data_IF_368293685857
#
_entry.id   IF_368293685857
#
_cell.length_a   1.000
_cell.length_b   1.000
_cell.length_c   1.000
_cell.angle_alpha   90.00
_cell.angle_beta   90.00
_cell.angle_gamma   90.00
#
_symmetry.space_group_name_H-M   'P 1'
#
loop_
_entity.id
_entity.type
_entity.pdbx_description
1 polymer ?
#
# COMPACT_ATOMS: atom_id res chain seq x y z
N UNK A 1 31.92 -2.48 -21.28
CA UNK A 1 31.51 -3.50 -21.20
C UNK A 1 30.23 -2.88 -21.22
N UNK A 2 29.73 -1.79 -21.21
CA UNK A 2 28.20 -1.59 -21.05
C UNK A 2 27.52 -1.49 -22.44
N UNK A 3 28.30 -1.77 -23.44
CA UNK A 3 27.53 -1.81 -25.01
C UNK A 3 27.09 -3.09 -24.88
N UNK A 4 27.99 -4.12 -24.67
CA UNK A 4 26.80 -5.76 -24.62
C UNK A 4 25.50 -5.55 -24.26
N UNK A 5 25.64 -4.73 -22.82
CA UNK A 5 24.18 -5.09 -21.40
C UNK A 5 22.81 -4.22 -22.23
N UNK A 6 23.61 -3.00 -23.14
CA UNK A 6 22.47 -2.31 -23.82
C UNK A 6 21.81 -3.31 -25.24
N UNK A 7 22.51 -3.80 -26.33
CA UNK A 7 22.08 -4.61 -26.49
C UNK A 7 21.21 -5.64 -26.58
N UNK A 8 21.79 -6.54 -24.83
CA UNK A 8 20.85 -7.19 -24.35
C UNK A 8 19.17 -7.03 -24.14
N UNK A 9 19.37 -5.76 -23.75
CA UNK A 9 17.90 -4.46 -22.97
C UNK A 9 17.13 -4.62 -24.27
N UNK A 10 17.94 -4.09 -25.49
CA UNK A 10 17.22 -3.99 -26.66
C UNK A 10 16.67 -4.91 -27.58
N UNK A 11 17.26 -6.14 -27.24
CA UNK A 11 16.36 -7.57 -27.56
C UNK A 11 15.54 -7.90 -26.72
N UNK A 12 15.70 -7.66 -25.36
CA UNK A 12 14.65 -8.07 -24.19
C UNK A 12 13.33 -7.20 -24.89
N UNK A 13 13.44 -5.60 -25.01
CA UNK A 13 12.32 -5.28 -25.14
C UNK A 13 11.26 -5.33 -26.33
N UNK A 14 12.66 -5.88 -27.44
CA UNK A 14 11.83 -5.91 -28.56
C UNK A 14 11.06 -7.46 -28.65
N UNK A 15 11.64 -8.12 -28.15
CA UNK A 15 10.79 -9.54 -27.28
C UNK A 15 10.06 -9.48 -26.39
N UNK A 16 9.76 -8.47 -26.07
CA UNK A 16 8.57 -8.46 -24.70
C UNK A 16 7.55 -7.67 -25.26
N UNK A 17 7.59 -6.83 -26.11
CA UNK A 17 6.83 -6.03 -26.98
C UNK A 17 6.21 -7.19 -27.81
N UNK A 18 6.96 -8.04 -28.62
CA UNK A 18 6.01 -9.20 -29.48
C UNK A 18 5.15 -9.78 -28.52
N UNK A 19 5.61 -10.25 -27.63
CA UNK A 19 4.95 -11.22 -26.72
C UNK A 19 3.57 -10.35 -26.27
N UNK A 20 3.75 -8.54 -26.22
CA UNK A 20 2.30 -8.20 -25.69
C UNK A 20 1.43 -8.54 -26.76
N UNK A 21 1.61 -8.15 -27.98
CA UNK A 21 1.34 -7.93 -28.84
C UNK A 21 0.44 -9.44 -29.55
N UNK A 22 1.27 -10.73 -29.55
CA UNK A 22 0.74 -11.89 -29.66
C UNK A 22 -0.20 -12.18 -28.36
N UNK A 23 -0.35 -11.74 -27.61
CA UNK A 23 -1.07 -12.17 -26.23
C UNK A 23 -2.36 -11.05 -26.58
N UNK A 24 -2.41 -10.14 -27.10
CA UNK A 24 -3.49 -8.95 -27.18
C UNK A 24 -4.28 -9.81 -28.60
N UNK A 25 -3.26 -10.40 -29.34
CA UNK A 25 -4.45 -10.98 -30.87
C UNK A 25 -4.88 -11.78 -30.68
N UNK A 26 -4.32 -12.96 -29.80
CA UNK A 26 -4.93 -13.95 -29.19
C UNK A 26 -5.85 -13.46 -27.97
N UNK A 27 -5.94 -13.10 -27.45
CA UNK A 27 -6.85 -12.14 -26.22
C UNK A 27 -8.83 -12.68 -26.45
N UNK A 28 -9.16 -13.48 -25.95
CA UNK A 28 -10.70 -13.93 -26.10
C UNK A 28 -10.66 -15.17 -27.18
N UNK A 29 -9.47 -15.51 -28.09
CA UNK A 29 -9.99 -16.22 -28.99
C UNK A 29 -9.19 -17.69 -27.88
N UNK A 30 -8.69 -17.56 -26.91
CA UNK A 30 -8.63 -18.81 -26.34
C UNK A 30 -9.19 -18.65 -24.99
N UNK A 31 -11.00 -19.27 -25.19
CA UNK A 31 -11.43 -19.68 -23.53
C UNK A 31 -10.54 -20.10 -22.43
N UNK A 32 -10.56 -19.08 -21.28
CA UNK A 32 -10.36 -20.00 -20.38
C UNK A 32 -11.16 -21.56 -19.72
N UNK A 33 -10.41 -22.29 -20.32
CA UNK A 33 -11.02 -23.53 -19.12
C UNK A 33 -9.51 -23.45 -17.87
N UNK A 34 -10.98 -23.66 -17.03
CA UNK A 34 -10.16 -24.00 -15.42
C UNK A 34 -9.39 -25.22 -15.32
N UNK A 35 -8.44 -25.33 -15.19
CA UNK A 35 -8.12 -26.71 -14.92
C UNK A 35 -8.69 -27.21 -14.18
N UNK A 36 -9.17 -28.33 -14.22
CA UNK A 36 -10.11 -29.30 -13.38
C UNK A 36 -8.67 -29.18 -11.94
N UNK A 37 -9.44 -28.84 -10.76
CA UNK A 37 -8.43 -29.39 -9.98
C UNK A 37 -8.01 -30.72 -9.78
N UNK A 38 -6.45 -30.77 -10.44
CA UNK A 38 -5.95 -31.86 -10.96
C UNK A 38 -5.37 -32.25 -9.20
N UNK A 39 -6.03 -33.66 -9.24
CA UNK A 39 -5.96 -34.32 -8.06
C UNK A 39 -6.01 -33.41 -6.10
N UNK A 40 -6.83 -32.92 -6.07
CA UNK A 40 -6.27 -32.30 -4.22
C UNK A 40 -5.03 -33.19 -3.92
N UNK A 41 -4.10 -32.54 -3.55
CA UNK A 41 -2.49 -32.84 -3.12
C UNK A 41 -3.03 -33.62 -2.00
N UNK A 42 -3.00 -35.54 -1.39
CA UNK A 42 -3.36 -35.98 -0.26
C UNK A 42 -3.19 -35.24 0.93
N UNK A 43 -4.46 -35.59 1.67
CA UNK A 43 -4.76 -34.51 2.64
C UNK A 43 -3.70 -34.54 3.57
N UNK A 44 -3.04 -33.40 3.89
CA UNK A 44 -1.97 -33.35 5.18
C UNK A 44 -2.34 -34.47 6.45
N UNK A 45 -1.50 -35.33 6.21
CA UNK A 45 -1.22 -36.52 7.15
C UNK A 45 -1.35 -35.82 8.84
N UNK A 46 -2.32 -36.02 9.40
CA UNK A 46 -2.41 -35.25 10.73
C UNK A 46 -1.76 -35.90 11.51
N UNK A 47 -0.45 -35.51 11.53
CA UNK A 47 0.37 -35.55 12.71
C UNK A 47 -0.11 -35.72 14.02
N UNK A 48 -0.75 -36.38 14.61
CA UNK A 48 -0.99 -36.55 15.93
C UNK A 48 -0.14 -35.98 16.62
N UNK A 49 -0.44 -34.97 17.52
CA UNK A 49 -0.03 -33.94 18.43
C UNK A 49 0.69 -34.81 19.58
N UNK A 50 2.43 -34.71 19.26
CA UNK A 50 2.71 -35.88 20.06
C UNK A 50 3.24 -34.81 21.42
N UNK A 51 2.95 -35.76 22.39
CA UNK A 51 2.28 -35.16 23.29
C UNK A 51 3.82 -34.63 24.44
N UNK A 52 3.62 -33.22 25.27
CA UNK A 52 4.79 -32.32 25.07
C UNK A 52 5.75 -32.71 25.82
N UNK A 53 6.05 -34.09 26.75
CA UNK A 53 7.43 -34.75 27.09
C UNK A 53 8.04 -35.27 26.30
N UNK A 54 7.80 -35.73 24.93
CA UNK A 54 8.32 -36.28 23.83
C UNK A 54 9.35 -34.62 22.96
N UNK A 55 8.01 -33.57 22.69
CA UNK A 55 8.67 -32.57 22.54
C UNK A 55 10.16 -32.17 23.11
N UNK A 56 9.80 -31.89 24.17
CA UNK A 56 11.14 -31.86 25.39
C UNK A 56 12.38 -32.05 25.22
N UNK A 57 11.92 -33.76 25.60
CA UNK A 57 12.88 -34.51 24.92
C UNK A 57 13.99 -34.21 23.85
N UNK A 58 13.12 -34.09 22.51
CA UNK A 58 13.79 -33.57 21.59
C UNK A 58 14.34 -32.06 21.64
N UNK A 59 13.95 -31.22 22.14
CA UNK A 59 14.32 -29.70 22.70
C UNK A 59 15.85 -29.97 23.18
N UNK A 60 15.68 -30.91 24.20
CA UNK A 60 17.41 -31.01 24.97
C UNK A 60 17.84 -31.90 24.83
N UNK A 61 17.70 -33.06 23.42
CA UNK A 61 18.34 -33.70 22.75
C UNK A 61 19.19 -32.18 21.62
N UNK A 62 18.74 -31.45 20.97
CA UNK A 62 18.43 -30.56 20.21
C UNK A 62 19.47 -29.47 20.72
N UNK A 63 19.23 -29.20 21.94
CA UNK A 63 20.39 -27.87 22.59
C UNK A 63 21.34 -28.56 22.90
N UNK A 64 21.73 -29.66 23.58
CA UNK A 64 23.11 -30.28 23.72
C UNK A 64 23.64 -30.38 22.83
N UNK A 65 23.65 -30.37 21.41
CA UNK A 65 24.09 -29.90 20.14
C UNK A 65 24.79 -28.97 19.29
N UNK A 66 23.76 -28.01 19.89
CA UNK A 66 23.88 -26.74 19.17
C UNK A 66 24.34 -25.60 19.66
N UNK A 67 25.62 -25.74 19.28
CA UNK A 67 26.58 -24.51 19.93
C UNK A 67 26.44 -23.07 19.35
N UNK A 68 25.17 -22.41 19.80
CA UNK A 68 25.46 -20.86 19.19
C UNK A 68 24.25 -21.09 18.04
N UNK A 69 22.86 -20.57 18.17
CA UNK A 69 21.80 -20.68 17.02
C UNK A 69 22.90 -19.58 15.74
N UNK A 70 23.80 -20.47 14.82
CA UNK A 70 24.23 -19.55 13.78
C UNK A 70 23.05 -18.99 12.77
N UNK A 71 22.10 -17.81 12.54
CA UNK A 71 21.67 -16.58 12.21
C UNK A 71 21.66 -16.70 10.90
N UNK A 72 22.95 -17.26 9.99
CA UNK A 72 23.77 -17.53 9.17
C UNK A 72 23.14 -18.74 8.37
N UNK A 73 22.82 -19.53 9.15
CA UNK A 73 22.70 -20.98 8.46
C UNK A 73 21.81 -20.79 7.61
N UNK A 74 21.41 -21.86 6.60
CA UNK A 74 20.45 -21.52 5.84
C UNK A 74 19.36 -22.23 6.15
N UNK A 75 19.09 -22.86 7.44
CA UNK A 75 17.74 -23.40 7.95
C UNK A 75 17.29 -21.86 8.59
N UNK A 76 18.22 -21.29 9.18
CA UNK A 76 17.68 -19.96 9.80
C UNK A 76 17.19 -19.17 8.94
N UNK A 77 17.75 -18.84 7.76
CA UNK A 77 17.66 -18.27 6.35
C UNK A 77 15.67 -18.82 6.44
N UNK A 78 15.90 -19.71 6.28
CA UNK A 78 14.17 -20.69 4.97
C UNK A 78 13.25 -20.17 6.33
N UNK A 79 13.75 -20.25 7.64
CA UNK A 79 12.37 -20.05 8.61
C UNK A 79 12.53 -18.03 8.54
N UNK A 80 13.42 -17.27 8.53
CA UNK A 80 13.02 -16.24 8.39
C UNK A 80 11.94 -15.71 7.26
N UNK A 81 12.69 -16.34 6.36
CA UNK A 81 11.68 -16.11 4.92
C UNK A 81 10.46 -16.82 5.17
N UNK A 82 10.14 -17.95 6.02
CA UNK A 82 8.61 -18.55 5.77
C UNK A 82 7.97 -17.47 6.87
N UNK A 83 8.57 -16.61 8.15
CA UNK A 83 8.10 -16.16 8.65
C UNK A 83 7.16 -14.60 7.97
N UNK A 84 8.62 -14.09 6.90
CA UNK A 84 8.42 -13.05 6.10
C UNK A 84 7.11 -13.32 5.67
N UNK A 85 7.04 -14.46 4.86
CA UNK A 85 5.51 -14.87 4.25
C UNK A 85 4.32 -15.18 4.60
N UNK A 86 4.34 -15.44 5.75
CA UNK A 86 3.43 -15.99 6.87
C UNK A 86 2.92 -14.45 7.37
N UNK A 87 4.04 -12.97 7.81
CA UNK A 87 3.39 -12.12 8.06
C UNK A 87 2.63 -11.53 6.94
N UNK A 88 3.05 -11.80 5.87
CA UNK A 88 2.44 -11.26 4.62
C UNK A 88 0.87 -11.87 4.47
N UNK A 89 1.04 -12.83 4.42
CA UNK A 89 -0.49 -13.77 4.51
C UNK A 89 -1.07 -12.93 5.38
N UNK A 90 -1.09 -12.99 6.70
CA UNK A 90 -1.47 -12.50 7.75
C UNK A 90 -2.28 -10.74 7.32
N UNK A 91 -1.09 -9.89 6.72
CA UNK A 91 -1.55 -8.61 6.46
C UNK A 91 -2.92 -8.76 5.71
N UNK A 92 -2.47 -9.71 4.57
CA UNK A 92 -3.56 -9.28 3.32
C UNK A 92 -4.95 -10.19 3.86
N UNK A 93 -4.97 -11.07 4.72
CA UNK A 93 -6.49 -11.68 5.82
C UNK A 93 -6.34 -10.75 6.63
N UNK A 94 -5.81 -10.43 7.55
CA UNK A 94 -6.18 -8.89 8.09
C UNK A 94 -7.29 -8.04 7.11
N UNK A 95 -6.50 -7.71 6.91
CA UNK A 95 -7.23 -6.74 5.06
C UNK A 95 -7.94 -6.62 4.07
N UNK A 96 -8.15 -8.18 4.19
CA UNK A 96 -9.74 -8.95 3.54
C UNK A 96 -10.76 -9.16 4.50
N UNK A 97 -11.09 -9.16 5.74
CA UNK A 97 -11.52 -9.38 6.89
C UNK A 97 -12.56 -7.82 7.26
N UNK A 98 -11.19 -6.68 7.09
CA UNK A 98 -11.86 -5.73 6.71
C UNK A 98 -12.96 -5.40 6.16
N UNK A 99 -14.60 -4.45 6.49
CA UNK A 99 -14.89 -4.40 5.38
C UNK A 99 -14.27 -3.10 4.69
N UNK A 100 -14.22 -3.58 3.18
CA UNK A 100 -13.76 -1.70 2.81
C UNK A 100 -14.79 -0.75 2.94
N UNK A 101 -13.98 0.60 3.68
CA UNK A 101 -14.89 1.56 3.67
C UNK A 101 -14.55 2.46 2.40
N UNK A 102 -15.46 2.56 1.28
CA UNK A 102 -15.59 3.74 0.83
C UNK A 102 -15.75 5.00 2.00
N UNK A 103 -14.69 6.06 1.35
CA UNK A 103 -15.18 7.17 1.77
C UNK A 103 -15.50 7.89 0.66
N UNK A 104 -16.73 8.41 1.01
CA UNK A 104 -17.45 9.40 0.03
C UNK A 104 -16.56 11.01 -0.35
N UNK A 105 -16.49 11.20 -1.50
CA UNK A 105 -15.48 12.27 -1.83
C UNK A 105 -16.62 13.50 -1.78
N UNK A 106 -17.84 13.54 -1.51
CA UNK A 106 -19.23 14.32 -1.50
C UNK A 106 -19.29 14.79 -0.20
N UNK A 107 -19.18 16.42 0.62
CA UNK A 107 -19.17 16.92 1.49
C UNK A 107 -20.49 16.80 2.05
N UNK A 108 -21.24 16.09 2.00
CA UNK A 108 -23.05 15.99 2.10
C UNK A 108 -22.96 15.62 3.55
N UNK A 109 -21.96 14.24 4.48
CA UNK A 109 -21.59 14.27 5.67
C UNK A 109 -21.12 14.91 6.09
N UNK A 110 -22.87 15.64 7.11
CA UNK A 110 -22.58 16.52 8.34
C UNK A 110 -21.68 16.16 9.20
N UNK A 111 -20.40 17.01 8.96
CA UNK A 111 -19.55 17.19 9.92
C UNK A 111 -20.32 18.66 10.98
N UNK A 112 -20.84 18.26 12.12
CA UNK A 112 -20.66 19.37 13.40
C UNK A 112 -19.72 19.97 13.00
N UNK A 113 -20.03 21.24 12.87
CA UNK A 113 -18.84 22.76 13.24
C UNK A 113 -18.24 21.96 14.22
N UNK A 114 -16.66 21.82 13.14
CA UNK A 114 -15.49 21.76 13.71
C UNK A 114 -14.43 23.30 12.99
N UNK A 115 -14.60 24.33 14.03
CA UNK A 115 -14.62 25.83 13.17
C UNK A 115 -12.89 25.51 13.36
N UNK A 116 -12.50 24.70 13.81
CA UNK A 116 -11.27 24.97 13.63
C UNK A 116 -9.83 24.44 13.07
N UNK A 117 -10.33 23.78 12.01
CA UNK A 117 -9.39 23.42 10.91
C UNK A 117 -8.12 24.54 10.14
N UNK A 118 -9.01 25.52 10.03
CA UNK A 118 -8.21 26.43 9.33
C UNK A 118 -7.15 26.85 9.79
N UNK A 119 -7.25 27.23 11.32
CA UNK A 119 -6.20 27.69 12.30
C UNK A 119 -4.92 26.78 12.64
N UNK A 120 -5.60 25.42 12.53
CA UNK A 120 -3.69 24.30 12.82
C UNK A 120 -3.79 23.54 11.33
N UNK A 121 -3.98 24.15 10.01
CA UNK A 121 -3.43 23.70 8.60
C UNK A 121 -2.21 24.99 8.65
N UNK A 122 -2.02 25.84 9.55
CA UNK A 122 -1.30 27.17 9.13
C UNK A 122 0.32 26.56 10.55
N UNK A 123 0.48 25.35 11.26
CA UNK A 123 1.22 24.89 11.64
C UNK A 123 2.17 23.86 10.84
N UNK A 124 2.96 24.59 10.65
CA UNK A 124 4.11 23.41 9.90
C UNK A 124 3.93 22.81 8.55
N UNK A 125 4.35 23.31 7.20
CA UNK A 125 3.77 22.63 5.86
C UNK A 125 4.40 21.14 5.89
N UNK A 126 5.16 20.61 7.01
CA UNK A 126 5.82 19.19 7.45
C UNK A 126 5.33 18.39 8.11
N UNK A 127 4.20 19.23 8.62
CA UNK A 127 2.95 18.30 10.24
C UNK A 127 1.61 17.87 9.33
N UNK A 128 1.41 18.12 8.82
CA UNK A 128 -0.08 18.18 8.02
C UNK A 128 -0.55 17.06 8.00
N UNK A 129 -1.71 16.43 8.65
CA UNK A 129 -2.32 15.56 8.35
C UNK A 129 -2.28 15.51 6.95
N UNK A 130 -3.05 13.97 6.53
CA UNK A 130 -3.55 13.73 5.37
C UNK A 130 -4.76 14.13 4.98
N UNK A 131 -5.63 14.43 6.26
CA UNK A 131 -6.59 15.46 5.87
C UNK A 131 -6.41 16.81 5.70
N UNK A 132 -5.90 17.14 6.41
CA UNK A 132 -5.17 18.82 6.46
C UNK A 132 -4.45 19.26 4.85
N UNK A 133 -3.71 18.32 4.65
CA UNK A 133 -3.13 18.72 2.83
C UNK A 133 -4.65 18.21 1.93
N UNK A 134 -5.40 17.12 2.19
CA UNK A 134 -6.37 17.16 1.08
C UNK A 134 -7.25 18.15 0.85
N UNK A 135 -7.51 18.74 1.96
CA UNK A 135 -8.18 20.05 2.00
C UNK A 135 -7.77 21.04 1.33
N UNK A 136 -6.70 21.20 1.60
CA UNK A 136 -5.65 22.13 0.69
C UNK A 136 -5.76 22.21 -0.54
N UNK A 137 -5.07 20.80 -0.92
CA UNK A 137 -5.59 20.14 -2.68
C UNK A 137 -6.75 20.55 -2.96
N UNK A 138 -7.72 20.27 -2.35
CA UNK A 138 -9.37 20.32 -2.87
C UNK A 138 -9.56 21.98 -3.14
N UNK A 139 -9.11 22.91 -2.12
CA UNK A 139 -9.34 24.10 -2.41
C UNK A 139 -9.11 24.60 -3.27
N UNK A 140 -7.30 24.49 -3.47
CA UNK A 140 -6.83 24.97 -4.76
C UNK A 140 -7.09 24.16 -6.18
N UNK A 141 -7.29 23.09 -6.03
CA UNK A 141 -8.26 22.46 -7.72
C UNK A 141 -9.18 23.21 -7.47
N UNK A 142 -10.30 23.46 -6.72
CA UNK A 142 -11.79 24.33 -6.81
C UNK A 142 -11.18 25.83 -7.24
N UNK A 143 -10.13 26.36 -6.81
CA UNK A 143 -9.97 27.80 -7.58
C UNK A 143 -9.27 27.56 -8.73
N UNK A 144 -8.55 27.07 -9.25
CA UNK A 144 -8.03 26.14 -10.38
C UNK A 144 -9.05 26.10 -11.38
N UNK A 145 -9.78 25.44 -10.91
CA UNK A 145 -11.05 24.80 -11.74
C UNK A 145 -11.83 25.76 -12.06
N UNK A 146 -12.71 26.55 -11.25
CA UNK A 146 -13.62 27.54 -11.04
C UNK A 146 -13.17 28.59 -12.22
N UNK A 147 -12.17 29.00 -11.92
CA UNK A 147 -11.20 30.37 -12.79
C UNK A 147 -10.82 29.97 -14.23
N UNK A 148 -11.65 30.23 -15.30
CA UNK A 148 -11.20 30.04 -16.49
C UNK A 148 -9.77 30.27 -17.38
N UNK A 149 -9.31 31.06 -16.91
CA UNK A 149 -7.92 31.82 -17.10
C UNK A 149 -7.20 31.70 -15.78
N UNK A 150 -7.33 31.12 -14.61
CA UNK A 150 -6.19 31.37 -13.78
C UNK A 150 -5.44 30.22 -13.62
N UNK A 151 -4.25 31.10 -13.43
CA UNK A 151 -2.79 30.16 -13.49
C UNK A 151 -2.99 29.67 -12.01
N UNK A 152 -2.17 28.44 -12.01
CA UNK A 152 -1.99 27.67 -10.48
C UNK A 152 -1.09 28.61 -9.69
N UNK A 153 -0.49 29.32 -10.05
CA UNK A 153 0.34 30.32 -9.59
C UNK A 153 -0.64 32.04 -9.13
N UNK A 154 -1.48 32.50 -9.70
CA UNK A 154 -2.91 33.20 -9.11
C UNK A 154 -3.36 32.49 -8.29
N UNK A 155 -3.90 31.16 -8.51
CA UNK A 155 -4.62 30.74 -6.94
C UNK A 155 -4.00 30.24 -5.98
N UNK A 156 -2.75 29.85 -5.81
CA UNK A 156 -1.68 30.48 -4.91
C UNK A 156 -1.84 31.61 -4.17
N UNK A 157 -1.54 32.53 -4.99
CA UNK A 157 -1.40 33.84 -4.52
C UNK A 157 -2.68 34.44 -3.69
N UNK A 158 -3.88 34.09 -4.11
CA UNK A 158 -5.14 34.41 -3.67
C UNK A 158 -5.56 33.72 -2.34
N UNK A 159 -4.98 32.24 -2.46
CA UNK A 159 -5.07 31.44 -0.97
C UNK A 159 -4.36 32.17 0.19
N UNK A 160 -2.72 32.66 -0.25
CA UNK A 160 -1.92 33.15 0.67
C UNK A 160 -2.48 34.86 0.72
N UNK A 161 -3.05 35.41 0.01
CA UNK A 161 -3.98 36.60 0.84
C UNK A 161 -5.13 36.46 1.34
N UNK A 162 -5.93 35.68 0.82
CA UNK A 162 -7.34 35.11 1.65
C UNK A 162 -6.86 34.72 2.77
N UNK A 163 -5.79 33.64 3.02
CA UNK A 163 -5.43 33.58 4.96
C UNK A 163 -5.18 34.49 5.72
N UNK A 164 -4.92 35.84 5.14
CA UNK A 164 -4.87 37.25 6.32
C UNK A 164 -5.81 37.28 6.61
N UNK A 165 -7.14 37.49 5.89
CA UNK A 165 -8.46 38.16 5.91
C UNK A 165 -9.54 37.08 7.34
N UNK A 166 -9.23 36.08 7.00
CA UNK A 166 -9.62 35.05 8.23
C UNK A 166 -9.40 35.21 9.53
N UNK A 167 -7.76 35.95 9.41
CA UNK A 167 -7.91 36.76 10.99
C UNK A 167 -8.13 37.76 11.49
N UNK A 168 -8.61 38.62 10.76
CA UNK A 168 -9.06 39.72 10.96
C UNK A 168 -10.85 39.98 11.06
N UNK A 169 -11.15 38.89 11.00
CA UNK A 169 -13.09 38.90 10.87
C UNK A 169 -13.77 38.53 12.74
N UNK A 170 -13.12 38.06 12.91
CA UNK A 170 -13.23 37.84 14.36
C UNK A 170 -13.75 38.85 15.64
N UNK A 171 -14.08 39.72 15.06
CA UNK A 171 -14.04 41.11 15.77
C UNK A 171 -15.64 41.69 14.60
N UNK A 172 -16.48 41.18 14.34
CA UNK A 172 -18.10 41.26 14.40
C UNK A 172 -19.16 40.21 14.65
N UNK A 173 -19.08 39.60 15.54
CA UNK A 173 -20.44 39.11 16.87
C UNK A 173 -21.19 40.51 17.61
N UNK A 174 -21.75 40.77 17.16
CA UNK A 174 -22.72 41.35 18.41
C UNK A 174 -24.02 40.72 17.45
#
# INVERSE_FOLDING_TARGET
MFRSDLKKLERNSYKFKREVTERSKNWGKQKFKPKPFGHAAPAPIEQEAKPWHHVKNEILDDERTTGRFDMHSQNAKEMVKQREQNYRRNIIETGRSEKPKWESFDDNETTTKTLNTADRIMQDPKNLSFKERNFLRRKLTKAVMNEKTSSLKNAIEDLQHNSRLVRSTNKFRK
#
